data_IF_207667745560
#
_entry.id   IF_207667745560
#
_cell.length_a   1.000
_cell.length_b   1.000
_cell.length_c   1.000
_cell.angle_alpha   90.00
_cell.angle_beta   90.00
_cell.angle_gamma   90.00
#
_symmetry.space_group_name_H-M   'P 1'
#
loop_
_entity.id
_entity.type
_entity.pdbx_description
1 polymer ?
#
# COMPACT_ATOMS: atom_id res chain seq x y z
N UNK A 1 -3.23 -0.66 24.80
CA UNK A 1 -2.75 -2.07 24.31
C UNK A 1 -2.03 -2.75 24.92
N UNK A 2 -0.51 -1.95 24.45
CA UNK A 2 0.27 -2.40 25.40
C UNK A 2 0.63 -2.44 27.12
N UNK A 3 -0.12 -1.61 28.09
CA UNK A 3 0.59 -1.66 29.22
C UNK A 3 -0.36 -3.07 29.72
N UNK A 4 -1.15 -3.75 29.89
CA UNK A 4 -1.85 -5.03 30.12
C UNK A 4 -0.87 -6.04 29.65
N UNK A 5 -0.39 -5.83 28.25
CA UNK A 5 0.55 -6.97 28.35
C UNK A 5 2.05 -6.78 28.63
N UNK A 6 2.53 -5.83 29.15
CA UNK A 6 3.65 -5.38 30.31
C UNK A 6 3.39 -5.08 31.09
N UNK A 7 2.99 -6.32 31.83
CA UNK A 7 3.14 -6.01 33.57
C UNK A 7 4.34 -6.62 34.31
N UNK A 8 4.81 -7.23 35.29
CA UNK A 8 6.18 -7.03 35.63
C UNK A 8 6.59 -8.71 35.69
N UNK A 9 5.76 -9.37 35.47
CA UNK A 9 5.39 -11.00 35.08
C UNK A 9 5.74 -11.27 33.74
N UNK A 10 5.07 -10.59 32.85
CA UNK A 10 5.55 -11.04 31.07
C UNK A 10 6.61 -9.88 30.82
N UNK A 11 6.99 -10.65 30.13
CA UNK A 11 8.34 -10.51 28.92
C UNK A 11 7.39 -10.26 27.18
N UNK A 12 7.91 -10.20 25.84
CA UNK A 12 7.92 -10.18 24.89
C UNK A 12 9.16 -9.91 24.23
N UNK A 13 9.48 -10.89 22.68
CA UNK A 13 10.84 -10.83 22.29
C UNK A 13 9.88 -10.79 21.26
N UNK A 14 9.81 -10.03 20.50
CA UNK A 14 10.29 -9.50 18.97
C UNK A 14 11.27 -9.75 17.62
N UNK A 15 10.73 -10.68 17.14
CA UNK A 15 11.85 -10.77 16.04
C UNK A 15 11.53 -10.52 14.57
N UNK A 16 12.19 -9.50 13.56
CA UNK A 16 11.54 -8.96 12.47
C UNK A 16 12.51 -9.19 11.27
N UNK A 17 12.12 -10.09 10.12
CA UNK A 17 12.71 -10.22 9.04
C UNK A 17 12.05 -9.93 8.17
N UNK A 18 12.76 -9.55 7.30
CA UNK A 18 12.19 -9.38 5.58
C UNK A 18 13.08 -9.89 5.08
N UNK A 19 13.00 -11.35 4.25
CA UNK A 19 13.91 -11.89 2.98
C UNK A 19 13.77 -11.10 1.29
N UNK A 20 12.48 -10.16 1.17
CA UNK A 20 12.76 -9.74 -0.12
C UNK A 20 12.51 -8.59 -0.54
N UNK A 21 12.19 -7.63 0.69
CA UNK A 21 12.03 -6.41 0.18
C UNK A 21 13.08 -5.22 0.70
N UNK A 22 13.80 -4.84 -0.17
CA UNK A 22 14.31 -3.71 -0.34
C UNK A 22 14.14 -2.55 0.75
N UNK A 23 14.80 -2.37 1.72
CA UNK A 23 14.64 -1.23 2.55
C UNK A 23 14.73 0.19 1.53
N UNK A 24 13.90 1.04 2.04
CA UNK A 24 14.12 2.61 1.28
C UNK A 24 13.74 2.70 -0.33
N UNK A 25 13.37 1.42 -0.68
CA UNK A 25 13.24 1.74 -2.38
C UNK A 25 11.74 2.11 -2.32
N UNK A 26 10.73 2.39 -1.41
CA UNK A 26 9.79 3.15 -1.64
C UNK A 26 8.50 1.84 -2.00
N UNK A 27 8.63 0.79 -1.57
CA UNK A 27 8.03 -0.71 -1.82
C UNK A 27 7.11 -0.95 -0.08
N UNK A 28 6.88 0.21 0.36
CA UNK A 28 5.92 0.19 1.59
C UNK A 28 6.53 -0.70 2.76
N UNK A 29 7.96 -0.85 2.76
CA UNK A 29 8.42 -1.69 3.94
C UNK A 29 8.29 -1.16 5.32
N UNK A 30 8.05 -0.01 5.71
CA UNK A 30 7.71 0.65 6.86
C UNK A 30 5.99 -0.30 7.28
N UNK A 31 5.71 0.07 6.10
CA UNK A 31 4.10 -0.30 6.41
C UNK A 31 3.98 -2.06 6.63
N UNK A 32 4.55 -2.57 5.68
CA UNK A 32 4.58 -3.98 6.14
C UNK A 32 5.71 -4.09 7.26
N UNK A 33 6.03 -3.55 7.77
CA UNK A 33 6.34 -3.70 9.41
C UNK A 33 5.55 -3.48 10.29
N UNK A 34 5.30 -2.28 10.15
CA UNK A 34 3.91 -2.17 10.99
C UNK A 34 2.89 -3.13 11.02
N UNK A 35 2.13 -3.64 10.04
CA UNK A 35 1.39 -4.43 9.79
C UNK A 35 1.42 -6.01 10.14
N UNK A 36 3.14 -6.53 10.24
CA UNK A 36 3.21 -7.31 10.90
C UNK A 36 3.29 -7.20 12.22
N UNK A 37 4.04 -6.57 12.98
CA UNK A 37 4.24 -6.07 14.12
C UNK A 37 2.39 -6.21 14.82
N UNK A 38 2.00 -5.28 14.43
CA UNK A 38 0.17 -5.07 14.44
C UNK A 38 -0.54 -6.39 14.46
N UNK A 39 -0.66 -6.78 13.54
CA UNK A 39 -0.58 -8.29 13.16
C UNK A 39 -0.59 -9.41 14.42
N UNK A 40 0.74 -9.43 14.88
CA UNK A 40 1.48 -10.62 15.83
C UNK A 40 1.12 -10.08 17.02
N UNK A 41 0.99 -9.04 17.51
CA UNK A 41 0.41 -8.09 18.71
C UNK A 41 -0.79 -8.40 18.81
N UNK A 42 -2.01 -8.07 17.62
CA UNK A 42 -3.44 -8.60 18.02
C UNK A 42 -3.23 -10.06 18.18
N UNK A 43 -2.40 -11.34 17.43
CA UNK A 43 -2.65 -12.36 17.48
C UNK A 43 -2.03 -12.83 19.15
N UNK A 44 -1.79 -11.90 19.45
CA UNK A 44 -0.74 -12.27 21.40
C UNK A 44 -2.14 -11.90 21.91
N UNK A 45 -2.80 -10.82 21.86
CA UNK A 45 -3.86 -10.51 22.67
C UNK A 45 -4.84 -11.25 22.86
N UNK A 46 -5.35 -11.89 21.18
CA UNK A 46 -6.46 -12.99 21.31
C UNK A 46 -6.06 -14.52 22.45
N UNK A 47 -4.46 -14.95 22.18
CA UNK A 47 -4.38 -16.03 22.56
C UNK A 47 -4.46 -15.94 24.35
N UNK A 48 -3.68 -14.82 24.76
CA UNK A 48 -3.81 -14.23 26.16
C UNK A 48 -4.86 -14.12 27.13
N UNK A 49 -6.21 -13.60 26.28
CA UNK A 49 -7.44 -13.49 27.00
C UNK A 49 -7.79 -12.37 27.51
N UNK A 50 -6.03 -11.50 27.58
CA UNK A 50 -5.93 -10.49 28.21
C UNK A 50 -6.38 -9.12 27.50
N UNK A 51 -7.48 -8.64 28.49
CA UNK A 51 -8.57 -7.49 28.30
C UNK A 51 -9.96 -8.25 27.24
N UNK A 52 -9.95 -8.97 27.33
CA UNK A 52 -12.14 -8.66 27.26
C UNK A 52 -12.30 -9.62 26.17
N UNK A 53 -11.62 -9.67 25.23
CA UNK A 53 -11.81 -10.26 23.73
C UNK A 53 -12.19 -12.08 24.04
N UNK A 54 -12.95 -12.72 23.56
CA UNK A 54 -13.77 -14.21 23.53
C UNK A 54 -12.00 -14.49 22.84
N UNK A 55 -11.92 -15.64 23.88
CA UNK A 55 -10.53 -16.62 23.24
C UNK A 55 -10.90 -17.02 21.95
N UNK A 56 -10.12 -16.79 20.61
CA UNK A 56 -10.26 -16.89 19.11
C UNK A 56 -9.89 -18.70 19.47
N UNK A 57 -11.00 -19.45 18.71
CA UNK A 57 -10.50 -21.28 18.93
C UNK A 57 -8.50 -21.52 19.13
N UNK A 58 -8.19 -21.84 20.61
CA UNK A 58 -6.89 -22.28 20.78
C UNK A 58 -6.22 -23.68 19.73
N UNK A 59 -7.12 -24.49 19.23
CA UNK A 59 -6.79 -24.97 17.86
C UNK A 59 -6.37 -24.56 16.42
N UNK A 60 -6.01 -23.48 16.10
CA UNK A 60 -5.30 -23.12 15.02
C UNK A 60 -3.86 -23.67 14.73
N UNK A 61 -4.26 -25.03 13.78
CA UNK A 61 -3.54 -25.46 13.48
C UNK A 61 -2.58 -25.08 12.29
N UNK A 62 -3.23 -24.49 11.89
CA UNK A 62 -2.95 -23.47 10.38
C UNK A 62 -2.12 -22.27 10.85
N UNK A 63 -0.99 -22.04 11.28
CA UNK A 63 -0.51 -20.63 11.08
C UNK A 63 -0.56 -20.02 10.00
N UNK A 64 -0.68 -20.26 8.96
CA UNK A 64 -0.90 -19.59 7.55
C UNK A 64 -1.98 -19.34 6.95
N UNK A 65 -3.31 -18.85 7.62
CA UNK A 65 -4.58 -18.22 7.61
C UNK A 65 -4.32 -17.07 7.55
N UNK A 66 -5.49 -16.29 6.68
CA UNK A 66 -5.34 -14.68 6.73
C UNK A 66 -6.78 -14.45 7.60
N UNK A 67 -6.55 -13.28 8.52
CA UNK A 67 -7.57 -13.02 9.85
C UNK A 67 -8.49 -12.42 8.78
N UNK A 68 -9.85 -12.84 9.64
CA UNK A 68 -11.11 -12.25 9.23
C UNK A 68 -11.25 -10.70 9.30
N UNK A 69 -12.18 -10.13 7.93
CA UNK A 69 -12.17 -9.14 7.99
C UNK A 69 -12.07 -7.93 9.11
N UNK A 70 -13.01 -8.53 10.36
CA UNK A 70 -12.86 -7.81 11.49
C UNK A 70 -11.75 -7.13 12.37
N UNK A 71 -10.81 -8.48 11.97
CA UNK A 71 -9.69 -8.73 12.49
C UNK A 71 -8.48 -7.76 12.04
N UNK A 72 -8.71 -7.71 10.42
CA UNK A 72 -8.07 -6.86 9.61
C UNK A 72 -8.07 -5.47 9.19
N UNK A 73 -9.48 -4.71 10.20
CA UNK A 73 -9.86 -4.10 10.05
C UNK A 73 -9.13 -3.18 11.26
N UNK A 74 -9.15 -3.94 12.39
CA UNK A 74 -8.33 -3.71 13.50
C UNK A 74 -6.88 -3.56 13.59
N UNK A 75 -6.29 -4.87 12.65
CA UNK A 75 -4.26 -4.45 12.46
C UNK A 75 -4.38 -3.33 11.39
N UNK A 76 -5.44 -2.83 10.36
CA UNK A 76 -4.81 -1.66 9.74
C UNK A 76 -5.00 -0.60 10.34
N UNK A 77 -5.63 -0.48 11.27
CA UNK A 77 -5.87 0.88 12.26
C UNK A 77 -4.55 1.21 12.98
N UNK A 78 -4.09 0.03 13.80
CA UNK A 78 -2.85 -0.60 14.34
C UNK A 78 -2.24 0.15 13.94
N UNK A 79 -1.43 -0.49 12.05
CA UNK A 79 -0.90 -0.53 11.68
C UNK A 79 -0.54 1.27 11.16
N UNK A 80 -1.49 1.57 10.56
CA UNK A 80 -1.93 3.22 10.49
C UNK A 80 -1.36 4.20 11.43
N UNK A 81 -1.53 3.76 12.59
CA UNK A 81 -1.19 4.66 13.98
C UNK A 81 0.15 4.25 13.97
N UNK A 82 0.69 3.32 13.91
CA UNK A 82 2.40 3.54 13.91
C UNK A 82 2.94 4.03 12.85
N UNK A 83 2.57 3.94 11.74
CA UNK A 83 2.56 4.80 10.42
C UNK A 83 2.92 6.18 10.76
N UNK A 84 1.97 6.60 11.86
CA UNK A 84 1.83 7.79 11.95
C UNK A 84 3.32 8.62 12.65
N UNK A 85 3.31 7.74 13.57
CA UNK A 85 4.60 7.67 14.54
C UNK A 85 6.03 7.56 13.85
N UNK A 86 5.88 6.97 12.84
CA UNK A 86 6.94 7.16 12.26
C UNK A 86 7.58 8.14 11.18
N UNK A 87 6.46 7.88 10.48
CA UNK A 87 6.28 9.20 9.04
C UNK A 87 5.72 10.61 9.11
N UNK A 88 4.68 10.80 10.78
CA UNK A 88 3.65 11.81 11.11
C UNK A 88 2.43 12.10 10.24
N UNK A 89 2.61 12.07 9.08
CA UNK A 89 1.46 12.15 8.10
C UNK A 89 1.24 11.07 7.30
N UNK A 90 0.95 9.56 7.46
CA UNK A 90 0.89 9.08 6.52
C UNK A 90 -0.73 9.13 5.83
N UNK A 91 -0.34 8.63 4.30
CA UNK A 91 -1.58 8.74 3.33
C UNK A 91 -2.21 6.93 3.93
N UNK A 92 -2.23 6.29 4.54
CA UNK A 92 -3.11 5.32 4.45
C UNK A 92 -2.89 4.08 3.59
N UNK A 93 -2.16 4.66 2.12
CA UNK A 93 -2.33 3.72 1.24
C UNK A 93 -1.33 2.08 1.62
N UNK A 94 0.09 2.49 2.13
CA UNK A 94 0.63 1.72 2.16
C UNK A 94 0.48 0.50 3.21
N UNK A 95 -0.32 0.98 4.42
CA UNK A 95 -0.53 0.27 5.22
C UNK A 95 -1.83 -0.69 4.80
N UNK A 96 -2.91 -0.04 4.42
CA UNK A 96 -4.09 -0.70 3.98
C UNK A 96 -3.22 -2.18 2.85
N UNK A 97 -2.70 -1.84 1.41
CA UNK A 97 -2.35 -2.63 0.74
C UNK A 97 -1.67 -3.79 1.82
N UNK A 98 -0.48 -3.57 2.38
CA UNK A 98 0.21 -4.24 3.45
C UNK A 98 -0.89 -4.79 3.91
N UNK A 99 -1.89 -4.55 4.19
CA UNK A 99 -2.97 -5.31 5.28
C UNK A 99 -3.88 -6.25 4.54
N UNK A 100 -4.81 -5.88 3.76
CA UNK A 100 -5.61 -6.15 3.00
C UNK A 100 -4.83 -7.09 1.32
N UNK A 101 -4.10 -6.88 1.06
CA UNK A 101 -3.09 -7.33 0.31
C UNK A 101 -4.22 -6.88 -1.54
N UNK A 102 -3.96 -7.48 -2.20
CA UNK A 102 -4.72 -6.86 -3.54
C UNK A 102 -4.35 -5.66 -4.35
N UNK A 103 -5.46 -5.21 -4.94
CA UNK A 103 -4.81 -3.74 -5.17
C UNK A 103 -5.96 -3.19 -5.47
N UNK A 104 -5.57 -1.52 -5.16
CA UNK A 104 -6.32 -0.34 -4.48
C UNK A 104 -6.75 0.51 -5.54
N UNK A 105 -7.69 1.29 -5.97
CA UNK A 105 -7.89 2.13 -6.74
C UNK A 105 -7.79 3.54 -6.18
N UNK A 106 -7.32 4.43 -6.09
CA UNK A 106 -7.19 5.19 -4.77
C UNK A 106 -7.35 6.96 -6.10
N UNK A 107 -8.06 7.68 -5.22
CA UNK A 107 -8.55 8.87 -5.91
C UNK A 107 -8.79 9.70 -5.11
N UNK A 108 -8.65 10.99 -5.33
CA UNK A 108 -8.95 12.58 -4.17
C UNK A 108 -10.43 12.61 -4.80
N UNK A 109 -11.13 12.66 -3.93
CA UNK A 109 -12.47 13.69 -3.57
C UNK A 109 -12.08 15.22 -4.24
N UNK A 110 -12.23 15.31 -5.75
CA UNK A 110 -12.24 17.22 -5.47
C UNK A 110 -13.07 18.08 -5.02
N UNK A 111 -14.06 17.89 -4.33
CA UNK A 111 -15.06 18.45 -3.54
C UNK A 111 -14.66 18.97 -2.12
N UNK A 112 -14.68 17.56 -1.53
CA UNK A 112 -13.99 17.67 -0.48
C UNK A 112 -12.65 18.12 0.39
N UNK A 113 -11.90 17.41 -0.36
CA UNK A 113 -10.42 17.62 -0.52
C UNK A 113 -9.74 16.27 0.75
N UNK A 114 -10.94 15.47 0.94
CA UNK A 114 -10.88 14.22 1.60
C UNK A 114 -10.85 12.90 0.99
N UNK A 115 -9.72 12.28 1.38
CA UNK A 115 -9.77 10.88 0.26
C UNK A 115 -10.49 10.10 0.98
N UNK A 116 -11.26 8.92 0.67
CA UNK A 116 -10.61 7.67 0.07
C UNK A 116 -11.66 6.95 -0.40
N UNK A 117 -11.34 6.64 -1.51
CA UNK A 117 -12.22 5.67 -1.86
C UNK A 117 -11.40 4.51 -2.32
N UNK A 118 -11.36 3.49 -1.68
CA UNK A 118 -10.22 2.23 -1.72
C UNK A 118 -11.56 1.13 -2.22
N UNK A 119 -11.35 1.02 -3.37
CA UNK A 119 -11.92 0.20 -4.28
C UNK A 119 -11.06 -1.30 -4.35
N UNK A 120 -11.16 -2.07 -3.88
CA UNK A 120 -10.47 -3.17 -3.94
C UNK A 120 -10.97 -4.21 -5.30
N UNK A 121 -9.54 -3.77 -6.09
CA UNK A 121 -9.72 -4.49 -7.44
C UNK A 121 -9.53 -5.71 -7.11
N UNK A 122 -10.28 -6.38 -7.58
CA UNK A 122 -9.90 -7.88 -7.99
C UNK A 122 -8.40 -8.19 -9.24
N UNK A 123 -7.62 -8.47 -8.77
CA UNK A 123 -6.61 -8.53 -10.08
C UNK A 123 -6.27 -9.41 -10.24
N UNK A 124 -6.04 -10.29 -11.21
CA UNK A 124 -5.65 -11.32 -11.77
C UNK A 124 -4.06 -11.62 -11.33
N UNK A 125 -3.51 -12.63 -11.39
CA UNK A 125 -2.10 -12.60 -11.04
C UNK A 125 -1.37 -12.16 -12.24
N UNK A 126 -0.83 -10.97 -11.75
CA UNK A 126 0.19 -10.56 -13.01
C UNK A 126 1.66 -10.59 -12.98
N UNK A 127 2.25 -11.42 -13.66
CA UNK A 127 4.09 -11.43 -13.68
C UNK A 127 4.84 -10.12 -13.86
N UNK A 128 5.40 -9.85 -13.15
CA UNK A 128 6.26 -8.97 -13.17
C UNK A 128 7.39 -8.93 -12.60
N UNK A 129 8.37 -8.42 -13.48
CA UNK A 129 9.71 -8.03 -12.87
C UNK A 129 9.99 -6.53 -12.43
N UNK A 130 9.97 -7.12 -10.39
CA UNK A 130 10.90 -5.69 -9.81
C UNK A 130 12.40 -5.46 -10.20
N UNK A 131 12.50 -4.18 -10.85
CA UNK A 131 13.85 -3.87 -10.79
C UNK A 131 14.26 -2.69 -10.04
N UNK A 132 15.25 -2.44 -9.41
CA UNK A 132 15.63 -1.51 -8.52
C UNK A 132 17.11 -0.37 -9.33
N UNK A 133 17.09 0.26 -9.76
CA UNK A 133 18.60 1.06 -10.39
C UNK A 133 19.44 0.92 -9.08
N UNK A 134 19.47 1.10 -7.89
CA UNK A 134 19.98 1.57 -6.42
C UNK A 134 20.76 3.52 -6.91
N UNK A 135 19.95 4.06 -7.75
CA UNK A 135 20.06 5.01 -7.90
C UNK A 135 19.43 6.37 -6.84
N UNK A 136 19.97 6.48 -5.96
CA UNK A 136 19.32 7.58 -4.98
C UNK A 136 18.59 8.41 -5.63
N UNK A 137 17.37 8.74 -4.97
CA UNK A 137 16.28 9.89 -5.64
C UNK A 137 15.76 10.35 -4.01
N UNK A 138 15.66 11.84 -4.29
CA UNK A 138 14.65 13.47 -3.31
C UNK A 138 13.42 12.49 -3.34
N UNK A 139 12.54 11.64 -3.20
CA UNK A 139 10.72 12.21 -3.47
C UNK A 139 10.74 13.79 -3.62
N UNK A 140 10.68 14.46 -2.21
CA UNK A 140 10.83 15.85 -2.32
C UNK A 140 11.11 16.73 -3.37
N UNK A 141 11.94 16.58 -3.93
CA UNK A 141 12.95 17.01 -5.06
C UNK A 141 12.06 16.96 -6.62
N UNK A 142 11.52 15.60 -6.69
CA UNK A 142 10.57 14.97 -7.78
C UNK A 142 9.44 15.54 -7.91
N UNK A 143 8.60 16.00 -6.88
CA UNK A 143 7.49 16.20 -6.66
C UNK A 143 7.50 18.06 -6.51
N UNK A 144 8.89 18.77 -6.27
CA UNK A 144 8.72 19.75 -6.28
C UNK A 144 9.38 20.32 -7.57
N UNK A 145 9.81 19.62 -8.35
CA UNK A 145 10.46 19.70 -10.01
C UNK A 145 8.98 19.28 -10.73
N UNK A 146 7.88 18.80 -10.72
CA UNK A 146 6.62 18.67 -11.62
C UNK A 146 5.78 19.77 -11.03
N UNK A 147 5.65 20.11 -9.60
CA UNK A 147 4.60 21.76 -9.41
C UNK A 147 5.31 22.80 -10.03
N UNK A 148 6.81 22.62 -9.95
CA UNK A 148 7.27 23.89 -11.30
C UNK A 148 7.07 24.18 -12.51
N UNK A 149 6.87 22.19 -12.84
CA UNK A 149 6.80 22.01 -14.61
C UNK A 149 4.93 22.63 -14.61
N UNK A 150 4.52 22.08 -13.68
CA UNK A 150 3.02 22.50 -13.46
C UNK A 150 3.00 24.14 -13.58
N UNK A 151 3.31 24.97 -13.23
CA UNK A 151 3.52 26.33 -12.95
C UNK A 151 4.10 27.07 -14.43
N UNK A 152 4.81 26.40 -14.39
CA UNK A 152 5.37 27.01 -15.80
C UNK A 152 4.91 26.60 -17.25
N UNK A 153 3.96 25.53 -17.54
CA UNK A 153 3.42 24.89 -18.53
C UNK A 153 2.34 24.27 -18.45
N UNK A 154 1.24 24.94 -19.18
CA UNK A 154 -0.35 24.71 -18.77
C UNK A 154 -0.90 22.89 -19.83
N UNK A 155 0.00 22.87 -20.49
CA UNK A 155 -0.07 21.24 -21.16
C UNK A 155 0.19 19.84 -20.44
N UNK A 156 0.26 20.55 -18.93
CA UNK A 156 0.67 19.60 -17.76
C UNK A 156 -0.63 18.99 -17.31
N UNK A 157 -1.67 19.71 -17.36
CA UNK A 157 -2.83 19.19 -16.97
C UNK A 157 -3.49 18.55 -17.86
N UNK A 158 -3.18 18.04 -19.25
CA UNK A 158 -3.41 17.10 -20.58
C UNK A 158 -2.97 15.91 -20.03
N UNK A 159 -1.75 16.56 -19.29
CA UNK A 159 -0.69 15.48 -19.09
C UNK A 159 -1.20 14.56 -17.48
N UNK A 160 -1.33 15.44 -16.55
CA UNK A 160 -2.41 14.58 -15.89
C UNK A 160 -3.61 13.88 -16.21
N UNK A 161 -4.03 14.83 -16.82
CA UNK A 161 -5.41 14.12 -17.13
C UNK A 161 -5.09 12.51 -18.29
N UNK A 162 -4.59 12.74 -18.82
CA UNK A 162 -4.12 11.50 -19.98
C UNK A 162 -3.58 10.32 -19.27
N UNK A 163 -2.89 10.67 -17.60
CA UNK A 163 -2.37 9.56 -16.59
C UNK A 163 -3.47 9.20 -15.98
N UNK A 164 -4.71 10.33 -15.63
CA UNK A 164 -5.90 9.33 -15.31
C UNK A 164 -6.63 8.90 -15.48
N UNK A 165 -6.79 9.49 -17.21
CA UNK A 165 -7.53 7.88 -18.06
C UNK A 165 -6.66 6.68 -18.15
N UNK A 166 -5.23 6.85 -18.50
CA UNK A 166 -4.68 5.35 -18.44
C UNK A 166 -4.95 4.58 -16.89
N UNK A 167 -5.24 5.40 -15.63
CA UNK A 167 -5.17 4.49 -14.80
C UNK A 167 -6.97 3.68 -14.39
N UNK A 168 -7.86 4.69 -15.22
CA UNK A 168 -9.05 3.81 -15.53
C UNK A 168 -9.21 2.29 -16.69
N UNK A 169 -8.53 2.89 -18.20
CA UNK A 169 -8.39 1.83 -18.67
C UNK A 169 -7.71 0.61 -18.21
N UNK A 170 -6.56 0.97 -17.21
CA UNK A 170 -5.75 -0.22 -16.53
C UNK A 170 -6.48 -0.80 -15.16
N UNK A 171 -7.67 -0.10 -14.98
CA UNK A 171 -8.44 -0.61 -13.87
C UNK A 171 -9.71 -1.98 -14.48
N UNK A 172 -10.49 -1.06 -15.72
CA UNK A 172 -10.71 -1.89 -17.27
C UNK A 172 -10.19 -2.91 -17.54
N UNK A 173 -9.32 -2.82 -17.82
CA UNK A 173 -8.27 -4.10 -18.26
C UNK A 173 -8.34 -5.12 -16.99
N UNK A 174 -8.12 -5.00 -15.76
CA UNK A 174 -8.21 -6.19 -14.75
C UNK A 174 -9.88 -6.46 -14.59
N UNK A 175 -11.11 -6.38 -14.86
CA UNK A 175 -12.22 -6.28 -14.52
C UNK A 175 -12.48 -7.51 -15.40
N UNK A 176 -12.86 -8.66 -15.11
CA UNK A 176 -13.48 -9.91 -15.32
C UNK A 176 -14.77 -9.44 -16.46
N UNK A 177 -15.10 -8.23 -15.93
CA UNK A 177 -16.38 -8.23 -17.43
C UNK A 177 -15.78 -7.48 -18.53
N UNK A 178 -14.87 -7.40 -18.50
CA UNK A 178 -14.37 -6.57 -19.88
C UNK A 178 -13.75 -7.61 -20.48
N UNK A 179 -14.46 -6.92 -22.04
CA UNK A 179 -13.79 -7.53 -23.03
C UNK A 179 -12.26 -7.72 -23.35
N UNK A 180 -12.01 -6.70 -22.87
CA UNK A 180 -10.05 -7.22 -22.83
C UNK A 180 -9.47 -7.88 -21.46
N UNK A 181 -9.88 -7.89 -20.48
CA UNK A 181 -10.08 -8.58 -19.45
C UNK A 181 -8.83 -9.55 -19.98
N UNK A 182 -7.56 -9.07 -18.83
CA UNK A 182 -5.75 -9.64 -18.97
C UNK A 182 -5.36 -9.48 -20.41
N UNK A 183 -5.68 -8.69 -21.16
CA UNK A 183 -5.25 -8.32 -22.79
C UNK A 183 -3.93 -7.56 -21.89
N UNK A 184 -3.00 -8.49 -22.53
CA UNK A 184 -1.50 -8.25 -22.02
C UNK A 184 -0.48 -7.16 -22.77
N UNK A 185 -1.18 -7.07 -24.15
CA UNK A 185 -0.41 -6.62 -25.08
C UNK A 185 -0.99 -4.89 -24.65
N UNK A 186 -2.47 -4.30 -24.43
CA UNK A 186 -3.01 -3.39 -23.97
C UNK A 186 -2.40 -3.11 -22.80
N UNK A 187 -2.28 -3.78 -21.49
CA UNK A 187 -1.58 -3.43 -20.24
C UNK A 187 -0.28 -3.24 -20.65
N UNK A 188 0.15 -3.76 -21.67
CA UNK A 188 1.79 -3.45 -21.75
C UNK A 188 1.52 -1.75 -22.45
N UNK A 189 1.05 -1.77 -23.32
CA UNK A 189 1.02 -0.73 -24.04
C UNK A 189 0.19 0.76 -23.04
N UNK A 190 -0.66 0.42 -22.08
CA UNK A 190 -0.81 1.53 -21.07
C UNK A 190 0.72 1.72 -20.28
N UNK A 191 1.35 0.48 -20.25
CA UNK A 191 2.43 0.68 -18.82
C UNK A 191 3.44 1.93 -19.35
N UNK A 192 3.99 1.80 -21.07
CA UNK A 192 4.58 2.21 -21.95
C UNK A 192 4.28 3.47 -21.99
N UNK A 193 3.15 3.81 -22.58
CA UNK A 193 1.89 5.07 -22.57
C UNK A 193 2.46 6.14 -20.75
N UNK A 194 2.26 5.39 -20.10
CA UNK A 194 2.31 6.25 -18.74
C UNK A 194 3.49 6.77 -18.42
N UNK A 195 5.11 5.54 -18.97
CA UNK A 195 6.41 5.84 -18.81
C UNK A 195 6.88 7.09 -19.52
N UNK A 196 5.95 7.44 -20.76
CA UNK A 196 6.85 8.52 -22.12
C UNK A 196 6.07 9.66 -21.04
N UNK A 197 4.75 9.78 -20.51
CA UNK A 197 3.93 10.84 -19.50
C UNK A 197 4.69 10.86 -18.71
N UNK A 198 5.47 10.47 -17.91
CA UNK A 198 5.95 10.41 -16.37
C UNK A 198 7.70 10.99 -17.26
N UNK A 199 8.07 10.46 -17.99
CA UNK A 199 9.09 11.72 -18.92
C UNK A 199 9.58 12.99 -19.18
N UNK A 200 7.81 12.93 -19.70
CA UNK A 200 7.61 14.59 -20.27
C UNK A 200 7.45 15.86 -19.26
N UNK A 201 7.22 15.16 -17.79
CA UNK A 201 7.33 15.70 -16.59
C UNK A 201 8.00 15.48 -15.79
N UNK A 202 9.41 15.02 -16.14
CA UNK A 202 10.76 15.30 -15.62
C UNK A 202 10.93 14.55 -14.26
N UNK A 203 10.13 13.48 -14.50
CA UNK A 203 10.34 12.23 -13.47
C UNK A 203 11.29 11.27 -13.50
N UNK A 204 11.72 11.12 -14.26
CA UNK A 204 12.54 10.25 -15.42
C UNK A 204 13.66 10.06 -15.29
N UNK A 205 15.06 9.26 -15.10
CA UNK A 205 16.32 9.66 -15.35
C UNK A 205 16.86 8.54 -16.43
N UNK A 206 17.76 9.16 -16.86
CA UNK A 206 19.11 8.10 -17.95
C UNK A 206 19.14 7.36 -17.17
#
# INVERSE_FOLDING_TARGET
IIPALLNAKSSVSIYVRSEDLPLGAGLGSSAAFCVACSAALYRLREKTGIMGVAAVDRNIKDNNTRPEQASLDIINAWAFASEGVIHGNPSGLDNTVSCYGGAVYYQKDAETGNLRAFHELVVPPLDMILTNTFIPRSTKALVAGVHKVKEDFEFTVDVFAAIGRISDQFRKALDPGDRGYRDTAKISQLIRTNQNLLKAIGVSHE
#
